data_IF_799271289519
#
_entry.id   IF_799271289519
#
_cell.length_a   1.000
_cell.length_b   1.000
_cell.length_c   1.000
_cell.angle_alpha   90.00
_cell.angle_beta   90.00
_cell.angle_gamma   90.00
#
_symmetry.space_group_name_H-M   'P 1'
#
loop_
_entity.id
_entity.type
_entity.pdbx_description
1 polymer ?
#
# COMPACT_ATOMS: atom_id res chain seq x y z
N UNK A 1 25.77 -4.71 15.15
CA UNK A 1 24.65 -3.05 14.89
C UNK A 1 25.01 -2.51 13.25
N UNK A 2 26.54 -2.00 13.75
CA UNK A 2 26.80 -1.37 12.42
C UNK A 2 26.97 -1.84 10.67
N UNK A 3 27.02 -3.13 10.87
CA UNK A 3 27.18 -3.60 9.52
C UNK A 3 25.68 -3.93 9.12
N UNK A 4 24.72 -4.21 9.84
CA UNK A 4 23.26 -4.32 9.31
C UNK A 4 22.64 -2.97 8.61
N UNK A 5 23.39 -1.53 9.55
CA UNK A 5 22.63 -0.39 9.19
C UNK A 5 23.11 0.01 7.93
N UNK A 6 24.50 -0.41 7.68
CA UNK A 6 25.76 -0.16 6.28
C UNK A 6 25.19 -1.14 5.04
N UNK A 7 24.33 -1.96 5.21
CA UNK A 7 23.90 -3.23 4.52
C UNK A 7 22.16 -2.49 4.46
N UNK A 8 21.26 -1.90 4.80
CA UNK A 8 20.13 -1.59 4.92
C UNK A 8 20.44 -0.13 3.83
N UNK A 9 21.48 0.65 4.36
CA UNK A 9 21.75 2.16 3.11
C UNK A 9 21.91 1.59 2.04
N UNK A 10 22.93 0.26 1.39
CA UNK A 10 23.09 0.15 0.47
C UNK A 10 21.83 -0.60 -0.42
N UNK A 11 20.69 -1.13 0.72
CA UNK A 11 19.43 -1.91 -0.43
C UNK A 11 18.81 -0.65 -0.31
N UNK A 12 18.61 0.75 0.68
CA UNK A 12 18.15 1.89 0.06
C UNK A 12 18.22 2.15 -1.07
N UNK A 13 19.75 2.89 -1.15
CA UNK A 13 20.29 3.42 -2.43
C UNK A 13 19.60 2.36 -3.75
N UNK A 14 20.10 1.07 -3.69
CA UNK A 14 19.29 0.21 -4.44
C UNK A 14 18.19 0.07 -4.60
N UNK A 15 17.35 -0.09 -3.91
CA UNK A 15 15.69 0.12 -4.15
C UNK A 15 15.67 1.35 -4.80
N UNK A 16 15.57 2.81 -4.25
CA UNK A 16 15.50 3.68 -5.08
C UNK A 16 16.02 3.92 -6.63
N UNK A 17 17.80 3.66 -6.60
CA UNK A 17 18.13 3.59 -8.30
C UNK A 17 17.44 1.96 -9.22
N UNK A 18 17.06 0.99 -8.53
CA UNK A 18 15.91 0.00 -9.76
C UNK A 18 14.54 0.86 -9.59
N UNK A 19 14.00 1.82 -8.60
CA UNK A 19 12.96 2.07 -9.45
C UNK A 19 12.61 3.29 -10.13
N UNK A 20 13.86 4.15 -9.96
CA UNK A 20 14.34 5.66 -10.83
C UNK A 20 14.78 4.64 -12.77
N UNK A 21 15.58 3.20 -12.43
CA UNK A 21 15.81 2.46 -13.72
C UNK A 21 14.52 2.11 -14.64
N UNK A 22 13.46 1.69 -13.34
CA UNK A 22 11.92 1.29 -13.78
C UNK A 22 11.72 2.68 -14.67
N UNK A 23 11.59 3.66 -14.55
CA UNK A 23 11.21 5.05 -15.50
C UNK A 23 11.90 4.82 -16.45
N UNK A 24 12.61 4.40 -16.54
CA UNK A 24 13.76 5.02 -18.01
C UNK A 24 14.01 3.29 -18.89
N UNK A 25 13.31 2.25 -18.66
CA UNK A 25 13.47 0.91 -19.42
C UNK A 25 12.12 1.04 -20.57
N UNK A 26 13.07 0.94 -21.38
CA UNK A 26 12.36 1.21 -22.78
C UNK A 26 11.70 -0.30 -23.40
N UNK A 27 12.50 -1.30 -22.59
CA UNK A 27 12.15 -2.61 -23.11
C UNK A 27 11.96 -3.47 -22.05
N UNK A 28 10.50 -4.45 -21.98
CA UNK A 28 10.19 -5.00 -21.18
C UNK A 28 10.77 -6.30 -20.57
N UNK A 29 12.04 -6.50 -21.19
CA UNK A 29 13.19 -7.36 -20.02
C UNK A 29 13.73 -6.72 -19.39
N UNK A 30 13.69 -5.22 -19.85
CA UNK A 30 14.79 -5.24 -18.91
C UNK A 30 13.87 -3.96 -17.75
N UNK A 31 12.38 -3.91 -17.85
CA UNK A 31 11.61 -3.25 -17.08
C UNK A 31 11.28 -4.41 -16.03
N UNK A 32 11.15 -5.84 -16.32
CA UNK A 32 11.10 -7.01 -15.28
C UNK A 32 12.52 -7.10 -14.77
N UNK A 33 13.32 -7.08 -15.12
CA UNK A 33 14.81 -7.69 -14.35
C UNK A 33 15.03 -5.93 -13.03
N UNK A 34 14.57 -4.71 -13.77
CA UNK A 34 14.46 -3.37 -12.51
C UNK A 34 13.59 -4.06 -11.92
N UNK A 35 12.71 -4.36 -11.65
CA UNK A 35 11.00 -4.75 -11.27
C UNK A 35 11.50 -5.83 -10.24
N UNK A 36 12.63 -6.48 -10.51
CA UNK A 36 13.13 -7.94 -9.65
C UNK A 36 14.12 -7.66 -8.55
N UNK A 37 14.65 -7.04 -9.26
CA UNK A 37 16.08 -5.80 -8.58
C UNK A 37 15.46 -5.26 -7.76
N UNK A 38 14.87 -4.38 -7.58
CA UNK A 38 14.21 -3.59 -6.64
C UNK A 38 13.28 -4.28 -5.44
N UNK A 39 12.70 -5.18 -5.58
CA UNK A 39 12.23 -6.01 -4.92
C UNK A 39 13.28 -7.35 -4.33
N UNK A 40 14.03 -7.55 -4.78
CA UNK A 40 15.67 -8.06 -3.64
C UNK A 40 15.93 -6.98 -3.26
N UNK A 41 16.07 -5.81 -3.48
CA UNK A 41 16.58 -4.66 -2.82
C UNK A 41 15.84 -4.26 -1.07
N UNK A 42 15.22 -5.02 -1.17
CA UNK A 42 14.53 -4.55 0.33
C UNK A 42 14.76 -5.58 1.24
N UNK A 43 15.24 -6.75 0.56
CA UNK A 43 15.69 -7.96 1.63
C UNK A 43 16.54 -7.77 2.91
N UNK A 44 17.97 -6.48 2.42
CA UNK A 44 18.57 -5.94 3.55
C UNK A 44 17.92 -5.64 4.83
N UNK A 45 16.66 -4.73 4.75
CA UNK A 45 15.67 -3.91 5.79
C UNK A 45 15.47 -4.67 6.67
N UNK A 46 14.52 -6.33 6.16
CA UNK A 46 14.18 -7.18 7.36
C UNK A 46 15.14 -7.70 8.29
N UNK A 47 16.38 -7.41 8.28
CA UNK A 47 17.43 -7.81 8.99
C UNK A 47 17.48 -6.69 9.95
N UNK A 48 17.28 -5.21 10.41
CA UNK A 48 17.60 -4.26 11.06
C UNK A 48 16.86 -4.71 12.06
N UNK A 49 15.58 -5.44 12.72
CA UNK A 49 15.21 -5.85 14.06
C UNK A 49 15.59 -7.32 13.95
N UNK A 50 15.44 -8.08 15.23
CA UNK A 50 15.58 -9.48 15.26
C UNK A 50 14.28 -10.01 15.93
N UNK A 51 13.77 -9.30 15.61
CA UNK A 51 12.51 -9.83 16.01
C UNK A 51 11.88 -11.40 15.74
N UNK A 52 11.24 -12.25 16.80
CA UNK A 52 10.87 -13.17 16.39
C UNK A 52 9.33 -13.08 15.32
N UNK A 53 9.33 -13.78 14.27
CA UNK A 53 8.39 -13.75 13.17
C UNK A 53 9.29 -12.75 11.91
N UNK A 54 10.02 -12.08 11.65
CA UNK A 54 10.87 -11.88 10.51
C UNK A 54 11.36 -12.31 9.47
N UNK A 55 12.01 -13.44 9.95
CA UNK A 55 11.95 -15.02 8.94
C UNK A 55 10.63 -15.07 8.05
N UNK A 56 9.13 -15.24 9.08
CA UNK A 56 8.17 -15.48 8.36
C UNK A 56 7.87 -14.33 7.36
N UNK A 57 7.68 -12.96 7.63
CA UNK A 57 7.27 -12.34 7.02
C UNK A 57 8.34 -12.00 5.83
N UNK A 58 9.80 -12.43 5.79
CA UNK A 58 10.73 -12.20 4.73
C UNK A 58 10.51 -13.75 3.89
N UNK A 59 10.03 -14.58 4.25
CA UNK A 59 9.66 -16.03 3.44
C UNK A 59 8.59 -15.60 2.51
N UNK A 60 7.74 -14.96 3.69
CA UNK A 60 6.73 -15.32 2.41
C UNK A 60 6.18 -13.68 1.62
N UNK A 61 7.42 -13.06 1.60
CA UNK A 61 7.27 -11.80 0.80
C UNK A 61 8.28 -12.41 -0.22
N UNK A 62 9.51 -12.91 -0.02
CA UNK A 62 10.17 -13.81 -1.28
C UNK A 62 9.79 -14.38 -2.25
N UNK A 63 8.73 -15.84 -1.67
CA UNK A 63 7.51 -16.43 -2.19
C UNK A 63 6.64 -16.05 -3.32
N UNK A 64 6.23 -14.59 -2.68
CA UNK A 64 5.04 -13.75 -3.07
C UNK A 64 6.02 -12.95 -4.63
N UNK A 65 6.99 -12.77 -4.06
CA UNK A 65 7.72 -12.12 -5.14
C UNK A 65 7.91 -12.88 -6.26
N UNK A 66 8.68 -14.20 -6.27
CA UNK A 66 9.41 -15.38 -6.89
C UNK A 66 7.70 -15.32 -8.19
N UNK A 67 6.57 -16.22 -7.56
CA UNK A 67 5.56 -16.21 -8.05
C UNK A 67 5.11 -15.58 -9.06
N UNK A 68 5.14 -14.09 -8.18
CA UNK A 68 4.37 -13.15 -9.01
C UNK A 68 5.29 -12.79 -10.46
N UNK A 69 6.48 -12.97 -10.11
CA UNK A 69 7.44 -12.44 -11.38
C UNK A 69 7.48 -13.55 -12.13
N UNK A 70 7.35 -14.93 -11.58
CA UNK A 70 6.87 -16.00 -13.04
C UNK A 70 5.74 -15.73 -13.51
N UNK A 71 4.77 -15.53 -13.11
CA UNK A 71 3.54 -15.24 -13.90
C UNK A 71 3.46 -13.95 -14.43
N UNK A 72 4.40 -13.28 -14.31
CA UNK A 72 4.43 -12.22 -15.17
C UNK A 72 5.17 -12.04 -16.49
N UNK A 73 6.45 -12.92 -16.18
CA UNK A 73 7.34 -13.00 -17.02
C UNK A 73 6.60 -14.56 -17.97
N UNK A 74 5.70 -15.01 -17.68
CA UNK A 74 4.92 -15.82 -18.91
C UNK A 74 3.75 -15.12 -19.40
N UNK A 75 3.28 -14.15 -18.92
CA UNK A 75 2.49 -13.11 -19.56
C UNK A 75 2.90 -12.53 -20.81
N UNK A 76 4.07 -12.26 -20.47
CA UNK A 76 4.72 -11.34 -21.30
C UNK A 76 5.72 -12.34 -22.31
N UNK A 77 6.06 -13.57 -22.08
CA UNK A 77 6.40 -14.44 -23.04
C UNK A 77 5.34 -15.14 -24.08
N UNK A 78 4.06 -15.11 -23.61
CA UNK A 78 2.66 -15.45 -24.74
C UNK A 78 2.01 -14.72 -24.74
N UNK A 79 1.59 -13.87 -25.70
CA UNK A 79 0.45 -13.04 -26.12
C UNK A 79 -1.07 -13.68 -25.81
N UNK A 80 -1.20 -14.70 -25.74
CA UNK A 80 -2.21 -15.73 -25.60
C UNK A 80 -2.47 -15.86 -23.47
N UNK A 81 -1.48 -15.46 -23.20
CA UNK A 81 -1.44 -15.46 -21.48
C UNK A 81 -1.60 -14.43 -20.78
N UNK A 82 -1.92 -12.98 -21.76
CA UNK A 82 -1.87 -11.55 -20.78
C UNK A 82 -2.49 -12.00 -19.26
N UNK A 83 -3.68 -12.62 -19.14
CA UNK A 83 -4.18 -12.57 -18.40
C UNK A 83 -3.50 -13.23 -16.96
N UNK A 84 -1.80 -14.43 -17.27
CA UNK A 84 -1.43 -14.48 -16.35
C UNK A 84 -0.32 -13.12 -15.90
N UNK A 85 0.15 -12.33 -16.77
CA UNK A 85 0.40 -11.07 -16.17
C UNK A 85 -0.16 -10.26 -15.38
N UNK A 86 -1.49 -10.35 -15.27
CA UNK A 86 -2.24 -9.40 -15.21
C UNK A 86 -2.71 -10.09 -13.07
N UNK A 87 -2.94 -11.38 -13.47
CA UNK A 87 -2.68 -12.43 -12.21
C UNK A 87 -1.34 -11.86 -11.39
N UNK A 88 -0.47 -11.88 -11.94
CA UNK A 88 1.23 -11.64 -11.17
C UNK A 88 1.15 -10.26 -10.73
N UNK A 89 0.63 -9.55 -11.25
CA UNK A 89 0.99 -8.33 -10.89
C UNK A 89 -0.34 -7.92 -9.40
N UNK A 90 -1.84 -8.26 -9.75
CA UNK A 90 -2.59 -8.32 -8.96
C UNK A 90 -1.95 -8.76 -7.92
N UNK A 91 -1.13 -9.94 -7.43
CA UNK A 91 -0.58 -10.85 -6.49
C UNK A 91 0.75 -9.52 -5.66
N UNK A 92 1.25 -9.08 -6.83
CA UNK A 92 2.26 -8.37 -6.24
C UNK A 92 1.81 -7.14 -5.69
N UNK A 93 0.79 -6.21 -5.56
CA UNK A 93 0.29 -5.30 -5.22
C UNK A 93 -0.48 -6.19 -4.04
N UNK A 94 -0.61 -6.74 -3.72
CA UNK A 94 -1.38 -8.34 -2.86
C UNK A 94 -3.26 -7.73 -3.24
N UNK A 95 -3.74 -7.22 -4.24
CA UNK A 95 -5.14 -7.43 -4.24
C UNK A 95 -6.01 -8.33 -4.20
N UNK A 96 -7.09 -8.31 -4.00
CA UNK A 96 -8.22 -9.64 -4.26
C UNK A 96 -8.25 -10.40 -4.81
N UNK A 97 -7.80 -11.82 -4.89
CA UNK A 97 -7.67 -12.45 -3.75
C UNK A 97 -6.63 -12.46 -2.92
N UNK A 98 -5.28 -11.94 -2.98
CA UNK A 98 -4.15 -12.36 -2.56
C UNK A 98 -3.54 -11.34 -1.58
N UNK A 99 -4.43 -10.90 -0.45
CA UNK A 99 -4.31 -9.58 -0.13
C UNK A 99 -3.62 -10.46 1.22
N UNK A 100 -3.58 -11.64 1.97
CA UNK A 100 -3.04 -12.18 2.82
C UNK A 100 -1.68 -12.12 2.76
N UNK A 101 -0.52 -12.18 2.24
CA UNK A 101 0.84 -11.87 2.02
C UNK A 101 1.16 -10.18 2.84
N UNK A 102 0.41 -9.83 2.30
CA UNK A 102 0.81 -8.06 2.67
C UNK A 102 0.59 -8.20 4.48
N UNK A 103 -0.36 -8.71 4.84
CA UNK A 103 -0.62 -8.68 6.34
C UNK A 103 0.49 -9.72 7.00
N UNK A 104 0.42 -10.56 6.73
CA UNK A 104 1.87 -11.24 7.18
C UNK A 104 3.47 -10.28 6.84
N UNK A 105 3.60 -10.09 5.80
CA UNK A 105 4.74 -9.26 5.92
C UNK A 105 5.11 -7.63 6.57
N UNK A 106 3.88 -6.82 6.72
CA UNK A 106 3.46 -5.88 7.63
C UNK A 106 3.71 -5.84 8.92
N UNK A 107 2.84 -7.28 9.23
CA UNK A 107 2.73 -7.29 11.19
C UNK A 107 4.13 -7.62 11.41
N UNK A 108 4.41 -8.42 10.47
CA UNK A 108 5.93 -8.74 11.35
C UNK A 108 7.10 -8.81 10.87
N UNK A 109 7.15 -6.83 10.21
CA UNK A 109 8.33 -6.33 10.20
C UNK A 109 8.53 -4.70 10.64
N UNK A 110 9.50 -4.66 10.26
CA UNK A 110 10.21 -3.16 11.06
C UNK A 110 9.18 -1.92 10.00
N UNK A 111 9.00 -0.55 10.52
CA UNK A 111 8.69 0.41 9.87
C UNK A 111 9.39 0.84 8.95
N UNK A 112 10.76 0.46 8.75
CA UNK A 112 11.12 0.91 7.32
C UNK A 112 10.58 -0.08 5.83
N UNK A 113 10.18 -1.45 5.95
CA UNK A 113 10.40 -2.09 5.40
C UNK A 113 8.46 -2.20 5.13
N UNK A 114 8.02 -1.82 6.13
CA UNK A 114 6.23 -0.85 5.54
C UNK A 114 6.69 -0.29 4.84
N UNK A 115 7.40 1.16 5.05
CA UNK A 115 7.76 2.37 4.02
C UNK A 115 7.83 1.88 2.81
N UNK A 116 8.99 0.80 2.56
CA UNK A 116 9.82 0.46 1.28
C UNK A 116 8.36 -0.35 0.59
N UNK A 117 7.60 -0.93 0.83
CA UNK A 117 6.55 -2.32 0.34
C UNK A 117 5.53 -1.01 0.27
N UNK A 118 5.15 -0.03 0.71
CA UNK A 118 4.05 0.81 0.67
C UNK A 118 4.33 1.32 -0.07
N UNK A 119 5.62 2.41 -0.33
CA UNK A 119 5.87 3.29 -1.38
C UNK A 119 6.75 3.31 -2.51
N UNK A 120 7.63 3.17 -2.51
CA UNK A 120 8.72 3.15 -3.56
C UNK A 120 8.46 1.68 -4.50
N UNK A 121 8.34 0.13 -3.87
CA UNK A 121 7.91 -1.03 -4.79
C UNK A 121 6.26 -0.50 -5.50
N UNK A 122 5.80 0.49 -4.93
CA UNK A 122 4.52 0.58 -5.69
C UNK A 122 4.85 1.48 -7.23
N UNK A 123 6.18 1.85 -6.90
CA UNK A 123 5.94 2.55 -8.56
C UNK A 123 6.11 1.63 -9.89
N UNK A 124 6.04 0.47 -9.61
CA UNK A 124 6.08 -0.59 -11.03
C UNK A 124 4.50 -0.53 -11.61
N UNK A 125 3.18 -0.24 -10.52
CA UNK A 125 2.12 0.41 -11.24
C UNK A 125 1.89 0.73 -12.42
N UNK A 126 2.58 2.22 -12.33
CA UNK A 126 2.71 2.96 -14.11
C UNK A 126 2.86 2.41 -14.33
N UNK A 127 3.12 1.45 -14.83
CA UNK A 127 3.62 0.74 -16.38
C UNK A 127 2.27 -0.40 -16.54
N UNK A 128 1.58 -0.45 -15.32
CA UNK A 128 0.57 -1.47 -15.40
C UNK A 128 -0.32 -1.36 -16.54
N UNK A 129 -0.83 0.01 -16.94
CA UNK A 129 -1.63 0.62 -17.77
C UNK A 129 -1.10 0.21 -18.96
N UNK A 130 0.49 -0.15 -19.22
CA UNK A 130 0.84 -0.51 -21.19
C UNK A 130 0.30 -1.83 -21.68
N UNK A 131 0.20 -2.35 -20.61
CA UNK A 131 0.03 -3.60 -20.84
C UNK A 131 -1.58 -4.09 -20.52
N UNK A 132 -2.51 -3.47 -20.30
CA UNK A 132 -3.96 -3.78 -20.42
C UNK A 132 -4.18 -3.03 -21.73
N UNK A 133 -4.57 -3.68 -22.64
CA UNK A 133 -4.64 -2.84 -24.28
C UNK A 133 -6.43 -3.36 -23.78
N UNK A 134 -7.06 -3.12 -22.91
CA UNK A 134 -8.77 -3.33 -22.89
C UNK A 134 -9.18 -4.84 -23.00
N UNK A 135 -10.58 -5.11 -22.86
CA UNK A 135 -11.41 -6.39 -23.04
C UNK A 135 -11.47 -6.86 -21.65
N UNK A 136 -10.97 -8.34 -21.57
CA UNK A 136 -11.48 -9.17 -20.68
C UNK A 136 -10.67 -8.46 -19.32
N UNK A 137 -9.38 -8.29 -19.64
CA UNK A 137 -7.97 -7.86 -18.29
C UNK A 137 -8.41 -6.60 -18.02
N UNK A 138 -9.11 -5.75 -18.56
CA UNK A 138 -9.46 -4.19 -17.58
C UNK A 138 -10.53 -4.35 -17.06
N UNK A 139 -11.67 -5.52 -17.32
CA UNK A 139 -13.09 -5.47 -16.42
C UNK A 139 -12.05 -6.80 -15.04
N UNK A 140 -11.06 -7.78 -15.18
CA UNK A 140 -10.98 -8.42 -14.11
C UNK A 140 -10.19 -7.16 -13.47
N UNK A 141 -9.36 -6.63 -13.52
CA UNK A 141 -8.46 -5.14 -12.65
C UNK A 141 -10.17 -4.60 -11.76
N UNK A 142 -10.81 -4.43 -12.20
CA UNK A 142 -12.04 -3.47 -11.93
C UNK A 142 -12.91 -4.25 -11.19
N UNK A 143 -13.34 -5.44 -11.15
CA UNK A 143 -13.70 -6.28 -10.40
C UNK A 143 -13.09 -6.67 -9.14
N UNK A 144 -11.90 -6.81 -9.28
CA UNK A 144 -11.08 -7.48 -8.20
C UNK A 144 -10.47 -6.24 -7.71
N UNK A 145 -10.29 -4.91 -8.32
CA UNK A 145 -10.02 -3.53 -7.03
C UNK A 145 -11.39 -3.42 -6.50
N UNK A 146 -12.71 -3.43 -6.96
CA UNK A 146 -14.03 -3.25 -6.38
C UNK A 146 -14.39 -4.00 -5.33
N UNK A 147 -13.93 -5.63 -5.18
CA UNK A 147 -13.76 -6.17 -4.21
C UNK A 147 -12.82 -6.00 -2.94
N UNK A 148 -11.46 -5.98 -3.50
CA UNK A 148 -10.73 -5.07 -2.64
C UNK A 148 -11.17 -3.82 -1.57
N UNK A 149 -11.42 -2.96 -2.24
CA UNK A 149 -12.44 -2.55 -1.34
C UNK A 149 -13.60 -2.48 -0.09
N UNK A 150 -14.61 -3.15 -1.06
CA UNK A 150 -15.50 -4.06 -0.17
C UNK A 150 -14.75 -4.75 1.10
N UNK A 151 -14.16 -5.77 0.59
CA UNK A 151 -13.29 -6.49 1.95
C UNK A 151 -12.35 -5.52 2.88
N UNK A 152 -11.77 -4.28 2.16
CA UNK A 152 -11.11 -3.62 3.26
C UNK A 152 -12.24 -2.64 4.07
N UNK A 153 -12.94 -2.09 3.78
CA UNK A 153 -13.93 -1.60 4.39
C UNK A 153 -14.28 -2.48 5.82
N UNK A 154 -14.43 -3.54 5.60
CA UNK A 154 -15.19 -4.52 6.59
C UNK A 154 -14.09 -4.73 7.55
N UNK A 155 -13.10 -5.11 6.79
CA UNK A 155 -11.80 -5.14 8.16
C UNK A 155 -11.69 -4.48 8.39
N UNK A 156 -11.51 -2.64 7.87
CA UNK A 156 -11.86 -1.64 8.85
C UNK A 156 -12.78 -2.05 10.32
N UNK A 157 -13.69 -2.57 10.52
CA UNK A 157 -14.82 -2.81 11.62
C UNK A 157 -14.14 -4.01 12.08
N UNK A 158 -13.57 -4.98 11.90
CA UNK A 158 -13.49 -6.53 12.19
C UNK A 158 -12.11 -6.98 12.80
N UNK A 159 -10.85 -6.00 12.43
CA UNK A 159 -9.59 -6.62 12.42
C UNK A 159 -8.25 -5.56 12.32
N UNK A 160 -8.64 -4.13 12.99
CA UNK A 160 -7.98 -3.17 13.37
C UNK A 160 -7.65 -2.76 14.67
N UNK A 161 -6.80 -3.68 14.63
CA UNK A 161 -5.87 -3.71 16.57
C UNK A 161 -4.91 -2.98 16.68
N UNK A 162 -4.53 -2.83 15.69
CA UNK A 162 -3.18 -1.16 15.86
C UNK A 162 -2.51 -0.64 14.27
N UNK A 163 -1.91 0.05 14.93
CA UNK A 163 -1.32 1.21 13.69
C UNK A 163 -0.76 0.34 12.71
N UNK A 164 -0.14 -0.90 12.60
CA UNK A 164 0.29 -1.80 11.62
C UNK A 164 -0.79 -2.48 11.14
N UNK A 165 -1.92 -2.97 11.48
CA UNK A 165 -3.40 -3.37 10.72
C UNK A 165 -3.83 -1.86 10.01
N UNK A 166 -3.98 -1.15 10.57
CA UNK A 166 -4.46 0.14 10.12
C UNK A 166 -4.21 0.71 8.78
N UNK A 167 -2.44 0.24 9.02
CA UNK A 167 -1.64 1.16 7.57
C UNK A 167 -1.81 -0.49 6.57
N UNK A 168 -1.91 -1.49 7.16
CA UNK A 168 -1.80 -2.23 6.00
C UNK A 168 -3.39 -2.67 5.24
N UNK A 169 -4.10 -2.03 5.97
CA UNK A 169 -5.89 -1.90 4.87
C UNK A 169 -5.38 -0.30 4.00
N UNK A 170 -4.71 0.72 4.63
CA UNK A 170 -5.18 1.83 3.82
C UNK A 170 -3.57 1.26 2.85
N UNK A 171 -2.87 1.08 2.97
CA UNK A 171 -1.70 0.28 1.69
C UNK A 171 -2.64 -0.52 1.01
N UNK A 172 -3.19 -1.54 1.05
CA UNK A 172 -3.88 -2.63 0.58
C UNK A 172 -5.05 -1.78 -0.43
N UNK A 173 -5.93 -0.84 -0.13
CA UNK A 173 -6.79 0.24 -0.74
C UNK A 173 -6.60 0.87 -1.59
N UNK A 174 -4.98 2.04 -1.27
CA UNK A 174 -4.28 2.88 -2.35
C UNK A 174 -3.42 1.63 -3.38
N UNK A 175 -3.35 0.83 -3.04
CA UNK A 175 -3.32 -0.15 -4.29
C UNK A 175 -4.12 -0.78 -5.28
N UNK A 176 -5.24 -0.80 -4.59
CA UNK A 176 -6.52 -1.21 -5.35
C UNK A 176 -6.76 -0.04 -5.92
N UNK A 177 -6.68 1.29 -5.90
CA UNK A 177 -7.07 2.83 -6.41
C UNK A 177 -6.27 3.09 -7.32
N UNK A 178 -4.72 2.73 -7.45
CA UNK A 178 -3.60 3.25 -7.92
C UNK A 178 -3.85 2.18 -9.34
N UNK A 179 -3.85 0.87 -9.06
CA UNK A 179 -4.05 -0.05 -10.43
C UNK A 179 -5.13 0.55 -11.07
N UNK A 180 -6.87 0.41 -10.38
CA UNK A 180 -7.72 0.99 -11.04
C UNK A 180 -7.43 2.07 -12.10
N UNK A 181 -6.44 3.07 -11.37
CA UNK A 181 -6.60 4.24 -12.84
C UNK A 181 -5.42 3.84 -13.42
N UNK A 182 -4.75 3.21 -13.20
CA UNK A 182 -3.69 2.97 -14.27
C UNK A 182 -4.27 2.04 -15.48
N UNK A 183 -5.02 1.70 -14.91
CA UNK A 183 -6.35 1.01 -16.75
C UNK A 183 -7.08 2.29 -17.29
N UNK A 184 -6.98 3.58 -16.84
CA UNK A 184 -8.30 4.17 -17.14
C UNK A 184 -7.65 5.64 -17.46
N UNK A 185 -6.70 6.12 -16.92
CA UNK A 185 -5.67 7.13 -16.40
C UNK A 185 -4.57 7.37 -17.68
N UNK A 186 -3.88 8.49 -18.01
CA UNK A 186 -3.56 8.95 -18.86
C UNK A 186 -1.64 8.52 -17.56
N UNK A 187 -0.67 8.30 -18.39
CA UNK A 187 0.71 8.19 -17.72
C UNK A 187 0.61 9.33 -17.00
N UNK A 188 0.80 10.69 -17.62
CA UNK A 188 1.37 11.93 -17.05
C UNK A 188 0.35 12.22 -15.63
N UNK A 189 -0.80 11.96 -15.72
CA UNK A 189 -1.73 12.18 -14.73
C UNK A 189 -1.93 11.12 -13.49
N UNK A 190 -1.00 9.85 -13.80
CA UNK A 190 -1.21 8.78 -12.65
C UNK A 190 0.16 9.03 -12.21
N UNK A 191 1.27 9.57 -13.27
CA UNK A 191 2.42 10.23 -12.40
C UNK A 191 2.24 11.01 -11.32
N UNK A 192 1.38 12.15 -11.92
CA UNK A 192 0.77 13.42 -10.16
C UNK A 192 0.59 12.92 -9.15
N UNK A 193 -0.83 11.71 -9.53
CA UNK A 193 -1.59 10.84 -8.41
C UNK A 193 -0.13 10.04 -7.72
N UNK A 194 0.55 9.55 -8.22
CA UNK A 194 1.76 9.04 -7.46
C UNK A 194 2.63 9.55 -6.64
N UNK A 195 3.22 10.39 -7.18
CA UNK A 195 3.76 11.33 -6.60
C UNK A 195 3.28 12.21 -5.15
N UNK A 196 2.13 12.25 -5.15
CA UNK A 196 1.33 12.76 -4.23
C UNK A 196 1.31 12.00 -3.04
N UNK A 197 1.07 11.09 -3.81
CA UNK A 197 0.55 9.94 -2.56
C UNK A 197 1.97 9.28 -1.88
N UNK A 198 3.30 9.45 -2.84
CA UNK A 198 4.65 8.97 -2.06
C UNK A 198 4.96 9.94 -1.07
N UNK A 199 5.21 11.22 -1.36
CA UNK A 199 4.67 12.17 0.06
C UNK A 199 4.05 11.97 0.98
N UNK A 200 2.51 12.20 0.74
CA UNK A 200 1.27 11.43 1.56
C UNK A 200 2.09 10.72 2.52
N UNK A 201 1.99 9.16 2.00
CA UNK A 201 2.56 7.94 2.68
C UNK A 201 3.72 8.21 3.34
N UNK A 202 4.44 8.50 2.98
CA UNK A 202 5.91 8.41 3.81
C UNK A 202 5.77 9.28 4.67
N UNK A 203 4.93 10.55 4.82
CA UNK A 203 4.79 11.33 6.21
C UNK A 203 4.09 10.63 7.20
N UNK A 204 2.79 10.02 6.21
CA UNK A 204 1.63 8.52 7.48
C UNK A 204 2.86 8.03 8.18
N UNK A 205 3.47 6.93 7.35
CA UNK A 205 4.34 6.23 8.47
C UNK A 205 5.58 6.70 9.20
N UNK A 206 5.97 7.64 8.72
CA UNK A 206 6.73 8.09 10.18
C UNK A 206 5.79 8.64 11.03
N UNK A 207 4.63 9.53 11.06
CA UNK A 207 4.11 9.54 12.17
C UNK A 207 3.40 7.74 12.64
N UNK A 208 3.23 6.92 12.13
CA UNK A 208 2.64 5.63 12.74
C UNK A 208 3.80 5.60 13.33
N UNK A 209 4.86 4.68 13.00
CA UNK A 209 6.08 4.49 13.62
C UNK A 209 6.29 5.25 15.17
N UNK A 210 5.75 6.14 14.95
CA UNK A 210 6.33 7.11 16.60
C UNK A 210 4.80 6.72 16.88
N UNK A 211 4.04 6.54 16.98
CA UNK A 211 2.62 6.70 17.67
C UNK A 211 2.66 4.96 18.37
N UNK A 212 3.16 3.73 17.50
CA UNK A 212 3.24 2.70 17.57
C UNK A 212 4.08 2.67 18.76
N UNK A 213 5.26 3.27 19.39
CA UNK A 213 6.40 3.11 20.70
C UNK A 213 5.72 3.94 21.43
N UNK A 214 4.62 4.79 21.46
CA UNK A 214 4.32 5.38 22.52
C UNK A 214 2.74 4.87 23.15
N UNK A 215 3.03 4.73 24.22
CA UNK A 215 2.07 4.60 25.46
C UNK A 215 1.06 5.69 25.47
N UNK A 216 1.25 6.65 25.39
CA UNK A 216 0.34 8.60 25.32
C UNK A 216 1.31 9.32 24.34
N UNK A 217 0.45 9.55 23.32
CA UNK A 217 0.79 10.10 22.35
C UNK A 217 1.16 11.84 22.85
N UNK A 218 2.12 12.45 22.60
CA UNK A 218 2.22 13.83 22.79
C UNK A 218 1.16 14.46 21.52
N UNK A 219 0.74 15.66 22.21
CA UNK A 219 -0.54 16.36 21.71
C UNK A 219 -0.12 17.24 20.17
N UNK A 220 1.22 17.18 20.22
CA UNK A 220 1.54 17.34 18.50
C UNK A 220 1.62 16.47 17.82
N UNK A 221 1.64 15.26 17.98
CA UNK A 221 1.39 14.01 16.90
C UNK A 221 0.02 13.37 17.06
N UNK A 222 -1.14 13.97 17.84
CA UNK A 222 -2.58 14.25 17.35
C UNK A 222 -2.84 15.34 16.61
N UNK A 223 -2.04 16.37 16.82
CA UNK A 223 -2.77 17.37 15.46
C UNK A 223 -1.80 16.83 14.41
N UNK A 224 -0.28 16.30 14.50
CA UNK A 224 -0.24 15.38 12.54
C UNK A 224 -1.00 14.61 12.33
N UNK A 225 -1.52 13.79 13.60
CA UNK A 225 -2.33 12.57 12.82
C UNK A 225 -3.62 13.25 12.09
N UNK A 226 -4.74 14.09 12.82
CA UNK A 226 -5.63 14.82 12.35
C UNK A 226 -5.30 15.57 11.31
N UNK A 227 -4.52 16.20 11.05
CA UNK A 227 -3.99 16.55 9.83
C UNK A 227 -3.20 15.62 8.77
N UNK A 228 -3.22 14.53 8.43
CA UNK A 228 -2.39 14.04 7.74
C UNK A 228 -3.47 12.50 7.63
N UNK A 229 -4.68 12.43 8.45
CA UNK A 229 -5.47 10.80 8.50
C UNK A 229 -6.37 11.59 8.49
N UNK A 230 -7.28 12.43 8.87
CA UNK A 230 -8.18 12.86 9.16
C UNK A 230 -8.81 13.68 8.29
N UNK A 231 -10.16 13.07 7.51
CA UNK A 231 -10.59 14.14 5.90
C UNK A 231 -11.29 15.71 7.25
N UNK A 232 -10.48 16.43 7.50
CA UNK A 232 -11.30 17.49 7.95
C UNK A 232 -10.85 18.95 6.99
N UNK A 233 -11.63 19.70 6.82
CA UNK A 233 -11.35 20.80 5.53
C UNK A 233 -10.22 21.52 6.25
N UNK A 234 -9.49 21.82 5.22
CA UNK A 234 -8.06 21.59 5.08
C UNK A 234 -6.77 21.02 5.52
N UNK A 235 -7.16 19.57 5.84
CA UNK A 235 -6.10 18.37 6.13
C UNK A 235 -5.53 18.21 4.70
N UNK A 236 -4.27 17.78 4.72
CA UNK A 236 -3.44 16.73 3.30
C UNK A 236 -4.57 15.62 2.86
N UNK A 237 -5.15 15.12 3.84
CA UNK A 237 -6.13 14.01 3.56
C UNK A 237 -7.37 14.23 2.87
N UNK A 238 -8.04 15.11 3.08
CA UNK A 238 -8.88 15.74 2.12
C UNK A 238 -8.74 15.75 0.81
N UNK A 239 -7.44 16.68 0.87
CA UNK A 239 -7.02 17.08 -0.67
C UNK A 239 -6.90 15.90 -1.72
N UNK A 240 -6.00 14.68 -0.54
CA UNK A 240 -5.53 13.52 -1.40
C UNK A 240 -6.98 12.42 -1.53
N UNK A 241 -7.71 12.49 -0.98
CA UNK A 241 -8.87 11.90 -1.27
C UNK A 241 -9.60 12.18 -2.38
N UNK A 242 -10.08 13.46 -2.57
CA UNK A 242 -11.10 14.29 -3.47
C UNK A 242 -9.97 14.03 -4.87
N UNK A 243 -8.87 14.21 -4.49
CA UNK A 243 -8.27 14.04 -5.99
C UNK A 243 -8.65 12.72 -6.77
N UNK A 244 -8.05 11.46 -5.67
CA UNK A 244 -8.06 10.22 -6.05
C UNK A 244 -10.00 9.87 -6.17
N UNK A 245 -10.52 10.17 -5.64
CA UNK A 245 -11.84 9.94 -5.74
C UNK A 245 -12.21 10.65 -7.19
N UNK A 246 -12.55 11.78 -7.19
CA UNK A 246 -12.22 12.09 -9.03
C UNK A 246 -11.36 11.06 -9.83
N UNK A 247 -10.55 10.96 -9.69
CA UNK A 247 -9.71 10.34 -10.85
C UNK A 247 -10.63 8.55 -10.95
N UNK A 248 -11.03 7.89 -9.84
CA UNK A 248 -11.48 6.96 -9.79
C UNK A 248 -13.20 6.77 -10.33
N UNK A 249 -13.75 8.03 -9.64
CA UNK A 249 -14.91 8.46 -10.62
C UNK A 249 -14.74 8.24 -12.05
N UNK A 250 -14.07 8.65 -12.63
CA UNK A 250 -14.07 8.89 -14.23
C UNK A 250 -13.02 7.19 -14.80
N UNK A 251 -12.83 6.45 -14.03
CA UNK A 251 -12.63 5.03 -14.18
C UNK A 251 -13.97 4.09 -14.40
N UNK A 252 -14.49 4.15 -12.93
CA UNK A 252 -16.03 3.11 -12.75
C UNK A 252 -16.66 3.58 -11.92
N UNK A 253 -17.91 3.33 -12.45
CA UNK A 253 -18.96 4.48 -10.71
C UNK A 253 -18.98 3.06 -9.96
N UNK A 254 -19.31 1.62 -9.92
CA UNK A 254 -18.89 0.33 -9.39
C UNK A 254 -17.85 0.55 -8.08
N UNK A 255 -16.40 0.79 -8.91
CA UNK A 255 -15.45 1.00 -8.45
C UNK A 255 -15.09 2.08 -7.26
N UNK A 256 -16.25 3.02 -7.87
CA UNK A 256 -16.02 4.07 -6.91
C UNK A 256 -16.70 4.24 -5.71
N UNK A 257 -18.04 3.46 -5.72
CA UNK A 257 -18.94 3.34 -4.83
C UNK A 257 -18.30 2.34 -4.05
N UNK A 258 -17.57 1.44 -4.01
CA UNK A 258 -16.71 0.42 -2.92
C UNK A 258 -15.35 1.61 -2.58
N UNK A 259 -14.75 2.18 -3.06
CA UNK A 259 -14.44 3.29 -2.71
C UNK A 259 -14.65 4.39 -1.80
N UNK A 260 -15.25 4.77 -1.85
CA UNK A 260 -16.61 5.66 -0.94
C UNK A 260 -16.43 5.27 0.40
N UNK A 261 -16.91 3.76 0.25
CA UNK A 261 -17.26 2.72 1.40
C UNK A 261 -15.97 2.22 2.24
N UNK A 262 -15.06 1.70 1.54
CA UNK A 262 -13.61 1.88 2.32
C UNK A 262 -13.54 3.17 3.22
N UNK A 263 -13.61 4.37 2.41
CA UNK A 263 -12.92 5.51 3.01
C UNK A 263 -13.84 5.79 4.46
N UNK A 264 -15.20 5.87 3.91
CA UNK A 264 -15.93 6.12 5.58
C UNK A 264 -15.60 5.05 6.35
N UNK A 265 -15.16 3.91 5.96
CA UNK A 265 -15.36 2.92 7.13
C UNK A 265 -13.71 2.70 7.79
N UNK A 266 -12.59 3.43 7.14
CA UNK A 266 -11.85 4.27 7.62
C UNK A 266 -11.73 5.44 8.35
N UNK A 267 -12.45 6.48 7.92
CA UNK A 267 -12.43 7.24 8.47
C UNK A 267 -13.06 7.18 10.17
N UNK A 268 -14.13 6.40 10.33
CA UNK A 268 -14.97 5.91 11.67
C UNK A 268 -13.64 5.38 12.40
N UNK A 269 -12.91 4.59 12.00
CA UNK A 269 -12.43 3.93 12.91
C UNK A 269 -10.88 5.41 13.74
N UNK A 270 -11.09 6.09 12.77
CA UNK A 270 -9.83 6.67 13.08
C UNK A 270 -10.77 7.87 14.20
N UNK A 271 -11.63 8.65 13.65
CA UNK A 271 -12.45 8.92 14.95
C UNK A 271 -12.95 8.32 16.02
N UNK A 272 -13.17 7.23 16.39
CA UNK A 272 -13.47 6.02 16.95
C UNK A 272 -12.08 6.16 18.24
N UNK A 273 -10.96 6.37 17.38
CA UNK A 273 -9.70 6.27 18.06
C UNK A 273 -9.25 7.75 18.65
N UNK A 274 -9.72 9.03 17.62
CA UNK A 274 -9.69 10.14 18.58
C UNK A 274 -10.63 10.10 20.02
N UNK A 275 -11.85 9.83 19.56
CA UNK A 275 -12.73 10.08 20.75
C UNK A 275 -11.63 8.87 22.17
N UNK A 276 -11.50 7.64 21.51
CA UNK A 276 -10.73 7.20 22.99
C UNK A 276 -9.66 7.40 23.16
N UNK A 277 -8.93 8.40 23.05
CA UNK A 277 -7.85 9.27 23.47
C UNK A 277 -8.04 10.98 24.31
N UNK A 278 -8.80 11.02 23.44
CA UNK A 278 -9.17 12.24 23.91
C UNK A 278 -10.44 12.35 25.03
N UNK A 279 -11.19 11.33 25.31
CA UNK A 279 -11.56 11.16 26.34
C UNK A 279 -11.39 10.79 27.83
N UNK A 280 -11.15 11.83 28.69
CA UNK A 280 -10.60 11.06 29.87
C UNK A 280 -11.49 9.56 30.66
N UNK A 281 -11.27 8.90 30.79
CA UNK A 281 -11.90 7.31 31.41
C UNK A 281 -11.56 8.03 32.64
N UNK A 282 -13.28 8.67 33.31
CA UNK A 282 -13.52 9.24 34.42
C UNK A 282 -13.55 7.98 34.98
N UNK A 283 -13.57 7.73 36.48
CA UNK A 283 -13.54 6.45 37.46
C UNK A 283 -15.00 5.56 37.25
N UNK A 284 -15.76 6.28 36.55
CA UNK A 284 -17.60 5.71 36.69
C UNK A 284 -17.98 5.56 35.23
N UNK A 285 -16.48 5.23 34.51
CA UNK A 285 -16.74 4.63 33.03
C UNK A 285 -16.87 3.55 33.10
N UNK A 286 -18.16 2.91 33.20
CA UNK A 286 -18.25 1.54 32.52
C UNK A 286 -17.68 1.10 31.43
N UNK A 287 -16.76 0.74 31.39
CA UNK A 287 -15.85 0.03 29.73
C UNK A 287 -16.97 -0.13 29.05
N UNK A 288 -16.85 0.22 28.02
CA UNK A 288 -17.61 0.17 26.41
C UNK A 288 -16.46 -0.51 25.74
N UNK A 289 -16.22 -1.47 26.36
CA UNK A 289 -15.11 -2.77 25.65
C UNK A 289 -15.94 -2.47 24.27
N UNK A 290 -15.93 -2.04 23.15
CA UNK A 290 -16.49 -2.42 21.68
C UNK A 290 -15.14 -2.98 20.71
#
# INVERSE_FOLDING_TARGET
MFRGVLLSIFGLVCLVGFSICLFVSDNLLMFWLFLELASLSLIPFFFLDSESGVLVSLFSYVVVSGVSSSLVVSGLMFDDLLTLLVIGLLLKFGLFPFMGWVYVVLIYSNWLVVWGVSTILKSSFLFFGFFLSGGWDSVLVEVCGGLTFIFIGFFFWLYTYGWVYYWSHAMISSSASLVVMSVELSPDLLLYVFMFYLFWASMVVMLLSRLDGSRVPRLGYIFLLIFLLISFPGSLSIFYKLFVGLCIYSCSLIVFLGWVFCSISEQFYLIKYLVGVGVPRTEWGVGITF
#
